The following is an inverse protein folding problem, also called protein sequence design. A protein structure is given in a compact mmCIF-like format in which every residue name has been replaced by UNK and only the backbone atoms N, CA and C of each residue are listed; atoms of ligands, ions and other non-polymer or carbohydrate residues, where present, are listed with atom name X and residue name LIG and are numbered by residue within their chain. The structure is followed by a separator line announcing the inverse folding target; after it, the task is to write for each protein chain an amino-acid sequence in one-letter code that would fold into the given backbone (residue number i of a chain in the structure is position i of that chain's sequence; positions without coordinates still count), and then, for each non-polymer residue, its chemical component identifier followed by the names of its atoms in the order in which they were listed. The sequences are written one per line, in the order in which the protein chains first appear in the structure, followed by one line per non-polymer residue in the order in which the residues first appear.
data_IF_424845415920
#
_entry.id   IF_424845415920
#
_cell.length_a   1.000
_cell.length_b   1.000
_cell.length_c   1.000
_cell.angle_alpha   90.00
_cell.angle_beta   90.00
_cell.angle_gamma   90.00
#
_symmetry.space_group_name_H-M   'P 1'
#
loop_
_entity.id
_entity.type
_entity.pdbx_description
1 polymer ?
#
# COMPACT_ATOMS: atom_id res chain seq x y z
N UNK A 1 56.03 -31.32 -52.48
CA UNK A 1 56.74 -29.90 -52.01
C UNK A 1 56.14 -28.85 -51.15
N UNK A 2 57.19 -29.26 -50.08
CA UNK A 2 57.97 -28.95 -49.24
C UNK A 2 57.53 -26.96 -48.32
N UNK A 3 57.66 -27.42 -47.19
CA UNK A 3 58.90 -27.27 -46.06
C UNK A 3 58.45 -26.38 -45.35
N UNK A 4 58.01 -27.10 -43.97
CA UNK A 4 59.21 -27.13 -42.88
C UNK A 4 59.91 -25.77 -42.22
N UNK A 5 59.41 -25.46 -40.84
CA UNK A 5 60.57 -25.31 -40.01
C UNK A 5 59.88 -24.83 -38.74
N UNK A 6 59.88 -24.94 -37.51
CA UNK A 6 60.81 -25.29 -36.51
C UNK A 6 61.45 -24.03 -35.47
N UNK A 7 60.85 -24.75 -33.88
CA UNK A 7 61.71 -23.95 -32.81
C UNK A 7 61.17 -22.74 -32.52
N UNK A 8 61.29 -22.18 -31.36
CA UNK A 8 61.70 -22.50 -30.09
C UNK A 8 60.67 -22.66 -29.02
N UNK A 9 60.82 -23.21 -27.53
CA UNK A 9 60.64 -23.16 -26.34
C UNK A 9 61.62 -21.60 -25.91
N UNK A 10 60.61 -21.50 -24.88
CA UNK A 10 61.26 -21.45 -23.86
C UNK A 10 60.29 -20.94 -22.30
N UNK A 11 60.98 -21.53 -21.44
CA UNK A 11 60.15 -22.02 -19.73
C UNK A 11 60.67 -20.60 -19.03
N UNK A 12 59.56 -20.30 -18.58
CA UNK A 12 59.60 -19.39 -16.98
C UNK A 12 58.86 -19.49 -16.10
N UNK A 13 59.01 -20.17 -15.24
CA UNK A 13 58.24 -20.47 -13.70
C UNK A 13 58.09 -19.64 -13.27
N UNK A 14 57.19 -18.72 -12.57
CA UNK A 14 56.93 -17.88 -11.36
C UNK A 14 55.80 -18.40 -10.49
N UNK A 15 55.98 -18.35 -9.82
CA UNK A 15 55.72 -18.32 -8.70
C UNK A 15 53.94 -18.08 -8.43
N UNK A 16 53.29 -19.12 -7.80
CA UNK A 16 52.15 -19.07 -7.01
C UNK A 16 52.25 -17.28 -5.58
N UNK A 17 51.19 -16.75 -6.24
CA UNK A 17 50.68 -16.09 -4.74
C UNK A 17 49.33 -16.51 -4.25
N UNK A 18 49.06 -16.90 -3.23
CA UNK A 18 47.80 -17.03 -2.85
C UNK A 18 47.16 -15.29 -2.20
N UNK A 19 46.32 -15.00 -2.86
CA UNK A 19 45.45 -13.93 -2.62
C UNK A 19 44.20 -14.88 -1.98
N UNK A 20 44.16 -14.84 -0.53
CA UNK A 20 43.34 -14.86 -0.03
C UNK A 20 42.20 -13.83 -0.35
N UNK A 21 41.41 -14.11 -0.87
CA UNK A 21 40.29 -13.12 -0.83
C UNK A 21 39.49 -13.22 0.19
N UNK A 22 39.29 -12.42 0.88
CA UNK A 22 38.35 -12.27 2.80
C UNK A 22 37.45 -11.75 1.96
N UNK A 23 35.88 -12.39 1.42
CA UNK A 23 34.62 -11.76 1.12
C UNK A 23 34.03 -11.50 2.18
N UNK A 24 34.17 -10.26 2.77
CA UNK A 24 33.31 -9.91 3.53
C UNK A 24 31.79 -9.53 3.09
N UNK A 25 31.18 -10.55 4.12
CA UNK A 25 29.62 -9.97 3.95
C UNK A 25 29.09 -8.72 4.10
N UNK A 26 29.26 -7.74 3.31
CA UNK A 26 28.43 -6.60 4.51
C UNK A 26 26.88 -6.78 4.04
N UNK A 27 26.28 -7.44 5.28
CA UNK A 27 25.30 -7.01 5.62
C UNK A 27 24.86 -5.81 5.37
N UNK A 28 24.19 -5.02 4.16
CA UNK A 28 23.51 -4.32 4.25
C UNK A 28 22.24 -4.03 5.05
N UNK A 29 22.19 -3.80 6.37
CA UNK A 29 20.83 -3.78 7.00
C UNK A 29 20.05 -2.33 6.51
N UNK A 30 19.18 -2.96 6.17
CA UNK A 30 18.14 -1.84 5.09
C UNK A 30 18.02 -0.81 6.20
N UNK A 31 18.26 0.10 6.33
CA UNK A 31 18.05 0.98 7.11
C UNK A 31 16.19 1.98 7.08
N UNK A 32 15.46 1.45 7.92
CA UNK A 32 14.17 1.86 7.80
C UNK A 32 14.35 3.48 7.69
N UNK A 33 14.12 4.09 7.25
CA UNK A 33 13.45 5.41 7.29
C UNK A 33 12.85 5.61 7.50
N UNK A 34 11.89 5.90 9.08
CA UNK A 34 10.64 6.36 9.47
C UNK A 34 10.08 7.18 8.56
N UNK A 35 8.92 7.27 7.84
CA UNK A 35 8.12 8.08 6.85
C UNK A 35 7.79 8.82 7.85
N UNK A 36 8.29 9.85 7.91
CA UNK A 36 7.70 11.43 8.47
C UNK A 36 6.66 11.94 7.46
N UNK A 37 5.72 11.73 7.09
CA UNK A 37 4.99 12.13 6.37
C UNK A 37 5.05 13.71 6.69
N UNK A 38 5.43 14.90 5.92
CA UNK A 38 5.55 16.60 6.23
C UNK A 38 3.81 16.43 5.87
N UNK A 39 2.70 16.01 6.26
CA UNK A 39 1.65 16.75 7.14
C UNK A 39 1.63 17.85 7.81
N UNK A 40 1.38 18.92 7.29
CA UNK A 40 0.98 19.63 8.19
C UNK A 40 -0.45 18.98 9.32
N UNK A 41 0.29 18.48 10.25
CA UNK A 41 -0.57 18.63 11.84
C UNK A 41 -1.54 19.36 11.38
N UNK A 42 -3.26 18.57 11.17
CA UNK A 42 -4.14 19.55 11.62
C UNK A 42 -4.26 19.96 12.86
N UNK A 43 -3.89 21.44 13.60
CA UNK A 43 -3.49 21.51 14.29
C UNK A 43 -4.77 20.81 15.61
N UNK A 44 -3.81 20.08 16.54
CA UNK A 44 -5.07 19.91 17.37
C UNK A 44 -5.74 20.91 17.86
N UNK A 45 -7.32 21.21 17.54
CA UNK A 45 -8.18 22.31 17.60
C UNK A 45 -8.05 22.16 18.93
N UNK A 46 -7.48 23.95 19.32
CA UNK A 46 -7.58 24.23 20.99
C UNK A 46 -9.40 23.96 20.93
N UNK A 47 -9.42 23.11 22.14
CA UNK A 47 -10.41 23.09 22.64
C UNK A 47 -11.18 24.57 23.22
N UNK A 48 -11.00 25.64 23.18
CA UNK A 48 -11.59 26.72 22.24
C UNK A 48 -12.70 26.63 21.36
N UNK A 49 -12.45 25.99 20.44
CA UNK A 49 -13.25 26.50 19.33
C UNK A 49 -14.88 25.15 19.35
N UNK A 50 -14.63 24.19 20.31
CA UNK A 50 -15.43 23.27 20.07
C UNK A 50 -16.13 22.89 21.89
N UNK A 51 -16.78 24.11 22.20
CA UNK A 51 -17.37 24.43 23.23
C UNK A 51 -18.26 22.92 23.66
N UNK A 52 -17.62 22.51 25.40
CA UNK A 52 -18.35 21.52 25.81
C UNK A 52 -17.60 19.77 25.12
N UNK A 53 -16.76 19.80 24.77
CA UNK A 53 -16.11 18.55 24.52
C UNK A 53 -14.87 18.52 25.10
N UNK A 54 -15.26 17.64 26.13
CA UNK A 54 -14.29 16.99 27.38
C UNK A 54 -13.29 16.20 27.26
N UNK A 55 -12.53 15.58 28.26
CA UNK A 55 -11.19 14.63 27.85
C UNK A 55 -11.87 13.46 27.76
N UNK A 56 -13.14 13.28 28.59
CA UNK A 56 -14.16 11.75 28.17
C UNK A 56 -14.23 11.53 27.00
N UNK A 57 -15.02 12.32 26.54
CA UNK A 57 -15.33 12.20 24.75
C UNK A 57 -13.94 11.76 23.51
N UNK A 58 -12.98 12.79 24.08
CA UNK A 58 -12.04 12.87 23.36
C UNK A 58 -10.97 11.54 23.84
N UNK A 59 -11.40 10.80 24.88
CA UNK A 59 -10.35 9.29 25.06
C UNK A 59 -11.72 8.27 24.02
N UNK A 60 -13.05 8.82 24.53
CA UNK A 60 -13.64 7.46 23.57
C UNK A 60 -13.57 7.67 22.02
N UNK A 61 -13.48 8.89 21.48
CA UNK A 61 -13.08 8.95 20.64
C UNK A 61 -11.72 8.16 19.50
N UNK A 62 -10.88 8.29 20.74
CA UNK A 62 -9.85 7.05 19.77
C UNK A 62 -10.45 5.61 20.16
N UNK A 63 -10.82 5.14 20.65
CA UNK A 63 -11.15 3.96 20.76
C UNK A 63 -12.48 3.75 20.10
N UNK A 64 -13.79 4.43 19.67
CA UNK A 64 -14.98 4.14 19.49
C UNK A 64 -15.81 5.50 18.71
N UNK A 65 -15.20 5.95 17.82
CA UNK A 65 -15.88 7.26 17.33
C UNK A 65 -17.86 7.22 17.13
N UNK A 66 -18.20 6.14 16.74
CA UNK A 66 -19.63 6.28 17.46
C UNK A 66 -19.98 6.40 18.70
N UNK A 67 -19.82 5.29 19.44
CA UNK A 67 -19.76 6.09 20.94
C UNK A 67 -19.64 7.64 21.48
N UNK A 68 -18.54 8.15 20.81
CA UNK A 68 -18.40 9.19 21.47
C UNK A 68 -19.48 9.98 20.56
N UNK A 69 -19.66 10.18 19.66
CA UNK A 69 -20.99 10.71 18.87
C UNK A 69 -22.56 10.41 19.74
N UNK A 70 -22.32 9.44 19.93
CA UNK A 70 -23.59 9.15 20.86
C UNK A 70 -23.64 10.13 22.02
N UNK A 71 -22.55 9.77 23.08
CA UNK A 71 -22.31 10.91 24.33
C UNK A 71 -22.41 12.16 23.89
N UNK A 72 -21.88 13.02 22.51
CA UNK A 72 -22.07 13.87 22.39
C UNK A 72 -23.33 14.54 21.71
N UNK A 73 -24.20 13.64 21.59
CA UNK A 73 -25.69 13.78 21.58
C UNK A 73 -26.33 14.02 22.68
N UNK A 74 -25.75 12.82 23.94
CA UNK A 74 -26.62 13.01 25.78
C UNK A 74 -26.26 13.94 25.85
N UNK A 75 -24.65 14.18 25.79
CA UNK A 75 -24.42 15.93 26.88
C UNK A 75 -24.76 17.25 26.20
N UNK A 76 -24.34 16.97 24.31
CA UNK A 76 -24.62 18.41 24.03
C UNK A 76 -25.84 18.41 22.87
N UNK A 77 -26.82 17.75 23.26
CA UNK A 77 -27.94 17.71 21.81
C UNK A 77 -27.87 18.77 21.01
N UNK A 78 -27.96 20.02 21.48
CA UNK A 78 -28.28 21.39 20.47
C UNK A 78 -26.58 21.80 19.63
N UNK A 79 -25.54 21.60 19.94
CA UNK A 79 -24.15 20.96 19.69
C UNK A 79 -24.06 20.15 18.39
N UNK A 80 -24.57 19.24 19.04
CA UNK A 80 -24.41 17.95 17.86
C UNK A 80 -25.59 18.23 16.78
N UNK A 81 -26.64 18.94 17.09
CA UNK A 81 -27.71 19.05 16.20
C UNK A 81 -27.30 20.27 14.84
N UNK A 82 -26.44 20.89 15.31
CA UNK A 82 -25.87 22.34 14.32
C UNK A 82 -24.47 21.48 13.60
N UNK A 83 -23.34 20.88 14.56
CA UNK A 83 -22.04 20.40 14.06
C UNK A 83 -22.15 19.28 13.68
N UNK A 84 -23.14 17.89 14.12
CA UNK A 84 -22.35 16.77 13.93
C UNK A 84 -21.44 16.45 12.91
N UNK A 85 -21.43 16.56 11.87
CA UNK A 85 -20.62 16.53 10.51
C UNK A 85 -19.04 17.13 11.27
N UNK A 86 -19.09 17.83 11.90
CA UNK A 86 -17.92 18.21 11.88
C UNK A 86 -16.71 17.88 13.34
N UNK A 87 -18.00 17.66 14.13
CA UNK A 87 -17.47 16.82 15.42
C UNK A 87 -17.02 15.16 15.19
N UNK A 88 -17.75 14.45 14.32
CA UNK A 88 -17.65 13.64 13.48
C UNK A 88 -16.34 13.36 12.77
N UNK A 89 -15.96 14.42 11.69
CA UNK A 89 -14.79 14.32 11.32
C UNK A 89 -13.19 14.60 12.53
N UNK A 90 -13.69 15.54 13.74
CA UNK A 90 -12.49 15.73 14.84
C UNK A 90 -12.43 14.35 15.29
N UNK A 91 -13.45 13.81 15.50
CA UNK A 91 -13.05 12.04 16.35
C UNK A 91 -12.85 10.73 15.20
N UNK A 92 -12.99 10.85 14.20
CA UNK A 92 -12.59 10.45 13.44
C UNK A 92 -10.67 10.34 13.07
N UNK A 93 -10.70 11.99 12.67
CA UNK A 93 -9.30 12.07 11.80
C UNK A 93 -8.58 11.59 13.94
N UNK A 94 -8.80 12.27 15.54
CA UNK A 94 -8.07 11.64 16.41
C UNK A 94 -8.15 9.88 16.46
N UNK A 95 -9.14 9.06 15.89
CA UNK A 95 -9.19 7.95 15.93
C UNK A 95 -7.95 7.10 15.05
N UNK A 96 -7.82 7.80 13.91
CA UNK A 96 -6.63 7.69 12.72
C UNK A 96 -5.65 7.88 13.52
N UNK A 97 -5.46 8.57 13.76
CA UNK A 97 -4.21 9.25 14.59
C UNK A 97 -3.36 8.63 15.44
N UNK A 98 -4.51 7.94 16.23
CA UNK A 98 -4.23 7.45 17.28
C UNK A 98 -3.50 5.46 17.45
N UNK A 99 -3.86 4.88 15.76
CA UNK A 99 -3.70 3.79 15.29
C UNK A 99 -2.57 4.20 14.60
N UNK A 100 -2.28 5.29 13.98
CA UNK A 100 -0.95 5.81 13.39
C UNK A 100 0.18 5.18 14.70
N UNK A 101 -0.51 6.19 15.57
CA UNK A 101 1.00 5.58 17.12
C UNK A 101 0.74 4.84 17.47
N UNK A 102 -0.19 3.57 17.48
CA UNK A 102 0.19 2.59 18.26
C UNK A 102 0.63 1.74 17.16
N UNK A 103 0.42 2.00 16.20
CA UNK A 103 1.72 1.35 14.92
C UNK A 103 2.87 1.79 14.74
N UNK A 104 3.13 2.99 14.89
CA UNK A 104 4.75 3.70 15.50
C UNK A 104 5.19 2.78 17.02
N UNK A 105 4.18 3.19 17.83
CA UNK A 105 5.00 2.52 19.39
C UNK A 105 4.87 1.13 19.29
N UNK A 106 4.69 0.21 18.24
CA UNK A 106 5.02 -1.48 17.85
C UNK A 106 3.60 -1.94 18.63
N UNK A 107 2.51 -1.54 19.11
CA UNK A 107 1.28 -1.73 19.73
C UNK A 107 0.57 -2.26 18.54
N UNK A 108 0.96 -1.81 17.42
CA UNK A 108 0.18 -2.90 16.51
C UNK A 108 1.45 -3.01 15.68
N UNK A 109 0.93 -4.41 15.31
CA UNK A 109 2.42 -5.27 14.35
C UNK A 109 1.77 -6.12 13.07
N UNK A 110 2.25 -5.77 12.05
CA UNK A 110 1.76 -6.78 10.83
C UNK A 110 1.87 -8.20 11.47
N UNK A 111 1.15 -8.76 10.87
CA UNK A 111 1.03 -10.30 11.19
C UNK A 111 2.10 -11.02 9.88
N UNK A 112 2.20 -10.84 8.68
CA UNK A 112 3.71 -10.76 8.18
C UNK A 112 4.17 -9.88 7.86
N UNK A 113 5.54 -10.33 7.18
CA UNK A 113 6.35 -9.06 7.25
C UNK A 113 6.90 -9.38 5.92
N UNK A 114 7.36 -8.82 4.43
CA UNK A 114 7.93 -8.68 3.34
C UNK A 114 9.18 -8.94 3.94
N UNK A 115 10.27 -9.29 3.36
CA UNK A 115 9.93 -10.33 2.80
C UNK A 115 10.27 -11.59 3.41
N UNK A 116 10.39 -11.43 4.81
CA UNK A 116 10.71 -12.78 5.32
C UNK A 116 9.90 -13.77 5.71
N UNK A 117 8.21 -13.58 5.49
CA UNK A 117 6.79 -14.61 5.68
C UNK A 117 7.01 -15.19 4.56
N UNK A 118 8.08 -14.91 3.10
CA UNK A 118 7.60 -15.18 1.65
C UNK A 118 8.69 -16.05 1.18
N UNK A 119 9.81 -17.03 1.78
CA UNK A 119 10.49 -17.18 1.63
C UNK A 119 11.07 -18.19 0.15
N UNK A 120 9.73 -18.61 -0.08
CA UNK A 120 9.64 -19.30 -1.24
C UNK A 120 8.83 -18.30 -2.50
N UNK A 121 8.65 -16.95 -2.42
CA UNK A 121 8.60 -16.33 -3.64
C UNK A 121 9.58 -16.00 -4.32
N UNK A 122 9.63 -15.98 -5.61
CA UNK A 122 9.50 -16.42 -6.98
C UNK A 122 10.77 -15.04 -6.94
N UNK A 123 12.18 -15.69 -7.61
CA UNK A 123 12.93 -13.96 -7.88
C UNK A 123 12.46 -13.28 -8.48
N UNK A 124 12.01 -13.51 -9.84
CA UNK A 124 11.10 -12.17 -10.54
C UNK A 124 9.72 -11.54 -9.83
N UNK A 125 8.88 -12.14 -8.98
CA UNK A 125 7.91 -11.20 -8.57
C UNK A 125 8.99 -10.45 -7.09
N UNK A 126 9.71 -11.05 -6.58
CA UNK A 126 10.43 -10.39 -5.90
C UNK A 126 11.18 -8.95 -5.72
N UNK A 127 11.58 -9.17 -6.92
CA UNK A 127 12.56 -8.03 -7.83
C UNK A 127 11.41 -7.32 -7.90
N UNK A 128 10.44 -7.62 -8.78
CA UNK A 128 9.43 -6.97 -9.23
C UNK A 128 8.54 -5.77 -8.02
N UNK A 129 8.49 -6.44 -7.02
CA UNK A 129 7.93 -5.93 -5.73
C UNK A 129 8.88 -4.76 -4.74
N UNK A 130 10.45 -5.56 -4.70
CA UNK A 130 10.98 -4.65 -4.01
C UNK A 130 11.43 -3.50 -4.89
N UNK A 131 11.67 -3.26 -6.11
CA UNK A 131 11.34 -2.21 -6.97
C UNK A 131 9.98 -1.06 -6.51
N UNK A 132 9.10 -1.89 -6.48
CA UNK A 132 7.95 -0.69 -6.34
C UNK A 132 8.19 -0.25 -4.56
N UNK A 133 8.46 -1.25 -3.77
CA UNK A 133 9.01 -0.21 -2.88
C UNK A 133 9.54 0.56 -2.49
N UNK A 134 10.57 0.94 -3.40
CA UNK A 134 12.15 1.47 -3.44
C UNK A 134 11.45 2.56 -4.36
N UNK A 135 11.23 2.39 -5.25
CA UNK A 135 10.63 3.47 -6.07
C UNK A 135 9.57 3.87 -6.19
N UNK A 136 8.16 3.52 -5.47
CA UNK A 136 7.01 4.21 -5.76
C UNK A 136 6.02 4.02 -4.22
N UNK A 137 6.91 3.29 -3.18
CA UNK A 137 6.01 3.32 -1.96
C UNK A 137 6.80 4.46 -1.47
N UNK A 138 7.83 5.13 -0.93
CA UNK A 138 8.03 6.17 -0.87
C UNK A 138 7.32 7.92 -1.25
N UNK A 139 6.80 7.96 -2.37
CA UNK A 139 6.25 8.61 -2.95
C UNK A 139 5.13 9.63 -2.35
N UNK A 140 5.21 10.81 -2.47
CA UNK A 140 4.22 11.49 -1.66
C UNK A 140 2.90 12.33 -2.72
N UNK A 141 3.66 12.01 -4.02
CA UNK A 141 2.48 12.36 -4.87
C UNK A 141 2.78 11.45 -6.52
N UNK A 142 1.79 10.93 -7.01
CA UNK A 142 2.33 10.43 -8.54
C UNK A 142 3.15 9.05 -8.38
N UNK A 143 2.69 8.52 -7.25
CA UNK A 143 3.50 7.06 -7.56
C UNK A 143 2.10 6.05 -8.17
N UNK A 144 2.75 5.50 -8.69
CA UNK A 144 2.19 4.19 -9.89
C UNK A 144 1.69 3.27 -8.60
N UNK A 145 0.40 2.84 -8.67
CA UNK A 145 -0.37 2.22 -8.17
C UNK A 145 0.70 0.45 -8.46
N UNK A 146 0.24 -0.99 -7.67
CA UNK A 146 0.55 -2.17 -7.50
C UNK A 146 -0.27 -2.94 -7.89
N UNK A 147 -0.57 -3.38 -9.46
CA UNK A 147 -1.85 -4.48 -9.30
C UNK A 147 -0.76 -6.13 -9.27
N UNK A 148 -1.60 -6.87 -8.60
CA UNK A 148 -1.10 -7.83 -8.76
C UNK A 148 -2.63 -8.78 -9.16
N UNK A 149 -2.47 -9.97 -10.30
CA UNK A 149 -3.50 -10.55 -11.11
C UNK A 149 -2.74 -11.69 -10.83
N UNK A 150 -4.15 -12.88 -10.01
CA UNK A 150 -3.56 -14.56 -9.92
C UNK A 150 -4.84 -15.01 -8.91
N UNK A 151 -4.67 -15.81 -9.16
CA UNK A 151 -5.81 -16.96 -9.08
C UNK A 151 -6.72 -16.85 -7.35
N UNK A 152 -7.74 -17.11 -6.57
CA UNK A 152 -7.71 -16.90 -5.41
C UNK A 152 -6.97 -17.98 -4.22
N UNK A 153 -6.77 -17.49 -3.39
CA UNK A 153 -6.05 -18.45 -2.08
C UNK A 153 -4.43 -18.54 -2.45
N UNK A 154 -3.84 -17.70 -3.79
CA UNK A 154 -2.22 -17.59 -3.90
C UNK A 154 -1.73 -16.62 -2.85
N UNK A 155 -2.28 -16.26 -1.86
CA UNK A 155 -1.62 -15.07 -0.90
C UNK A 155 -1.32 -13.71 -0.84
N UNK A 156 -2.08 -13.76 -2.27
CA UNK A 156 -1.90 -12.06 -2.39
C UNK A 156 -2.17 -11.28 -1.44
N UNK A 157 -3.54 -11.03 -0.28
CA UNK A 157 -3.69 -10.41 0.80
C UNK A 157 -2.81 -10.39 1.66
N UNK A 158 -2.36 -11.75 2.40
CA UNK A 158 -1.38 -11.72 3.01
C UNK A 158 0.39 -10.98 2.56
N UNK A 159 0.70 -11.33 1.36
CA UNK A 159 1.65 -10.68 0.74
C UNK A 159 1.41 -8.93 1.02
N UNK A 160 0.36 -8.29 0.23
CA UNK A 160 -0.24 -6.61 0.18
C UNK A 160 0.20 -6.59 1.89
N UNK A 161 -0.33 -7.47 2.85
CA UNK A 161 -0.46 -6.82 4.35
C UNK A 161 0.79 -6.79 4.87
N UNK A 162 2.00 -7.52 4.38
CA UNK A 162 3.31 -7.75 4.88
C UNK A 162 4.35 -6.69 4.39
N UNK A 163 3.62 -5.64 3.42
CA UNK A 163 4.81 -4.52 3.34
C UNK A 163 4.73 -3.53 4.30
N UNK A 164 6.00 -3.38 5.08
CA UNK A 164 5.83 -2.38 6.21
C UNK A 164 5.10 -1.13 6.08
N UNK A 165 4.46 -0.51 7.38
CA UNK A 165 3.36 0.41 7.30
C UNK A 165 2.49 -0.15 7.58
N UNK A 166 1.56 0.51 8.26
CA UNK A 166 0.36 1.14 8.37
C UNK A 166 -0.69 1.23 7.13
N UNK A 167 -1.54 0.00 7.18
CA UNK A 167 -2.39 0.28 5.95
C UNK A 167 -3.77 0.20 5.75
N UNK A 168 -4.44 1.16 4.72
CA UNK A 168 -5.83 0.90 4.82
C UNK A 168 -5.98 -0.49 3.78
N UNK A 169 -6.99 -1.09 4.41
CA UNK A 169 -7.54 -2.26 3.57
C UNK A 169 -9.28 -2.27 3.30
N UNK A 170 -9.21 -1.99 1.80
CA UNK A 170 -11.30 -2.26 1.59
C UNK A 170 -10.73 -3.48 0.68
N UNK A 171 -12.31 -3.99 1.31
CA UNK A 171 -12.39 -5.35 0.43
C UNK A 171 -14.17 -5.48 0.19
N UNK A 172 -14.43 -5.20 -0.90
CA UNK A 172 -15.96 -5.67 -1.90
C UNK A 172 -16.48 -3.92 -2.11
N UNK A 173 -16.61 -3.47 -0.25
CA UNK A 173 -17.41 -2.19 -0.63
C UNK A 173 -16.85 -1.17 -0.01
N UNK A 174 -16.81 0.41 -0.68
CA UNK A 174 -16.35 1.31 -0.02
C UNK A 174 -16.57 1.98 1.43
N UNK A 175 -15.68 2.47 2.17
CA UNK A 175 -16.29 3.36 3.42
C UNK A 175 -15.32 3.89 3.79
N UNK A 176 -15.76 5.35 3.32
CA UNK A 176 -14.98 7.02 3.59
C UNK A 176 -14.10 6.66 5.12
N UNK A 177 -15.01 6.46 5.80
CA UNK A 177 -15.06 6.39 7.63
C UNK A 177 -13.34 5.20 8.21
N UNK A 178 -13.42 4.30 7.12
CA UNK A 178 -11.88 3.57 7.18
C UNK A 178 -10.75 3.70 6.45
N UNK A 179 -11.03 4.95 5.74
CA UNK A 179 -9.98 5.43 5.18
C UNK A 179 -9.20 6.42 6.07
N UNK A 180 -8.20 5.80 6.36
CA UNK A 180 -7.02 6.29 7.38
C UNK A 180 -6.18 7.32 6.73
N UNK A 181 -5.74 8.55 6.55
CA UNK A 181 -4.99 9.10 6.34
C UNK A 181 -3.91 9.72 6.62
N UNK A 182 -3.05 8.52 7.60
CA UNK A 182 -1.88 8.54 8.17
C UNK A 182 -1.66 7.10 7.76
N UNK A 183 -2.25 6.21 6.70
CA UNK A 183 -1.62 5.33 6.42
C UNK A 183 -0.55 4.90 5.49
N UNK A 184 0.23 4.36 5.43
CA UNK A 184 1.08 3.91 4.36
C UNK A 184 1.09 3.87 2.94
N UNK A 185 0.24 2.90 3.02
CA UNK A 185 -0.17 2.68 1.28
C UNK A 185 -1.70 1.72 1.78
N UNK A 186 -2.70 1.91 0.43
CA UNK A 186 -3.75 1.58 0.25
C UNK A 186 -4.45 0.64 -0.11
N UNK A 187 -4.83 -0.65 0.64
CA UNK A 187 -4.97 -2.02 -0.39
C UNK A 187 -6.50 -1.98 -1.00
N UNK A 188 -7.02 -2.68 -2.25
CA UNK A 188 -7.97 -3.04 -2.66
C UNK A 188 -8.26 -4.47 -2.97
N UNK A 189 -9.16 -5.41 -2.38
CA UNK A 189 -9.53 -6.41 -2.66
C UNK A 189 -11.28 -6.74 -3.15
N UNK A 190 -11.16 -7.79 -3.89
CA UNK A 190 -12.63 -8.51 -4.22
C UNK A 190 -13.34 -7.15 -4.88
N UNK A 191 -12.59 -6.40 -5.98
CA UNK A 191 -13.95 -5.45 -6.42
C UNK A 191 -13.10 -5.52 -7.92
N UNK A 192 -14.24 -6.14 -8.85
CA UNK A 192 -14.05 -6.36 -9.65
C UNK A 192 -13.50 -5.23 -10.83
N UNK A 193 -12.30 -4.84 -11.62
CA UNK A 193 -12.02 -3.85 -12.03
C UNK A 193 -13.19 -2.79 -12.48
N UNK A 194 -14.15 -2.89 -13.68
CA UNK A 194 -15.13 -2.21 -13.92
C UNK A 194 -16.23 -2.34 -13.47
N UNK A 195 -16.15 -2.38 -11.84
CA UNK A 195 -16.86 -2.22 -10.57
C UNK A 195 -17.07 -1.59 -9.59
N UNK A 196 -15.98 -0.79 -9.70
CA UNK A 196 -15.45 0.24 -8.53
C UNK A 196 -16.63 0.80 -8.27
N UNK A 197 -17.11 2.15 -9.06
CA UNK A 197 -17.69 2.79 -8.50
C UNK A 197 -19.23 2.41 -8.15
N UNK A 198 -19.74 0.72 -8.57
CA UNK A 198 -20.99 0.30 -8.43
C UNK A 198 -20.78 -0.22 -6.98
N UNK A 199 -19.94 -0.32 -6.11
CA UNK A 199 -19.86 -0.66 -4.87
C UNK A 199 -19.28 0.61 -4.26
N UNK A 200 -19.38 1.99 -4.28
CA UNK A 200 -19.55 2.68 -4.07
C UNK A 200 -18.09 3.61 -3.66
N UNK A 201 -17.17 3.07 -4.43
CA UNK A 201 -15.62 3.71 -4.37
C UNK A 201 -15.80 5.27 -5.24
N UNK A 202 -14.77 6.03 -4.97
CA UNK A 202 -14.80 6.74 -5.51
C UNK A 202 -13.76 6.76 -7.36
N UNK A 203 -14.09 7.70 -8.05
CA UNK A 203 -13.12 7.00 -9.22
C UNK A 203 -11.44 6.32 -8.82
N UNK A 204 -11.63 5.26 -9.63
CA UNK A 204 -10.72 4.39 -9.68
C UNK A 204 -8.73 5.15 -9.75
N UNK A 205 -9.36 6.03 -11.28
CA UNK A 205 -7.73 6.86 -11.47
C UNK A 205 -7.43 8.15 -9.99
N UNK A 206 -8.77 8.51 -9.53
CA UNK A 206 -8.26 9.34 -8.18
C UNK A 206 -7.89 8.29 -7.13
N UNK A 207 -8.31 7.46 -6.99
CA UNK A 207 -7.80 6.39 -6.10
C UNK A 207 -6.35 6.03 -6.31
N UNK A 208 -6.08 5.82 -7.41
CA UNK A 208 -4.85 4.69 -7.08
C UNK A 208 -3.55 5.64 -7.61
N UNK A 209 -4.16 6.76 -8.37
CA UNK A 209 -2.47 8.11 -8.66
C UNK A 209 -2.29 9.21 -7.65
N UNK A 210 -2.73 8.38 -6.57
CA UNK A 210 -2.08 10.00 -5.27
C UNK A 210 -2.65 11.30 -5.81
N UNK A 211 -4.16 11.27 -6.37
CA UNK A 211 -4.82 12.52 -7.07
C UNK A 211 -4.86 13.81 -5.56
N UNK A 212 -4.65 13.33 -4.83
CA UNK A 212 -4.72 14.38 -3.45
C UNK A 212 -6.30 14.89 -2.92
N UNK A 213 -7.24 15.31 -3.47
CA UNK A 213 -8.54 15.62 -2.54
C UNK A 213 -9.73 15.45 -3.26
N UNK A 214 -10.61 14.14 -3.18
CA UNK A 214 -11.39 13.30 -3.63
C UNK A 214 -12.45 13.57 -2.75
N UNK A 215 -13.79 13.94 -3.37
CA UNK A 215 -14.99 13.97 -2.68
C UNK A 215 -15.33 12.85 -2.59
N UNK A 216 -16.23 12.28 -1.16
CA UNK A 216 -16.90 11.10 -0.50
C UNK A 216 -18.05 11.57 -0.08
N UNK A 217 -17.91 10.15 0.77
CA UNK A 217 -19.33 10.54 1.71
C UNK A 217 -19.04 9.76 2.66
N UNK A 218 -18.94 10.08 4.01
CA UNK A 218 -19.13 9.34 5.15
C UNK A 218 -20.48 8.29 5.70
N UNK A 219 -20.39 7.03 6.14
CA UNK A 219 -21.04 6.50 6.18
C UNK A 219 -22.18 6.67 6.69
N UNK A 220 -22.69 7.76 7.77
CA UNK A 220 -23.56 8.43 7.91
C UNK A 220 -24.37 9.86 7.28
N UNK A 221 -23.62 9.75 5.75
CA UNK A 221 -24.28 10.55 4.89
C UNK A 221 -23.70 12.36 4.80
N UNK A 222 -22.88 12.44 5.46
CA UNK A 222 -21.96 14.00 5.50
C UNK A 222 -21.33 13.76 4.25
N UNK A 223 -21.16 15.05 3.43
CA UNK A 223 -20.11 14.81 2.47
C UNK A 223 -18.98 15.28 2.92
N UNK A 224 -17.69 14.83 2.14
CA UNK A 224 -16.63 14.79 2.86
C UNK A 224 -15.21 15.05 1.56
N UNK A 225 -14.28 15.04 1.80
CA UNK A 225 -13.12 14.70 1.03
C UNK A 225 -12.06 14.30 2.03
N UNK A 226 -11.60 13.57 1.27
CA UNK A 226 -10.47 12.24 1.82
C UNK A 226 -9.35 13.09 0.74
N UNK A 227 -7.96 13.03 0.83
CA UNK A 227 -6.95 13.38 0.68
C UNK A 227 -6.00 11.82 0.70
N UNK A 228 -6.14 11.47 -0.71
CA UNK A 228 -5.60 10.30 -1.48
C UNK A 228 -4.21 11.03 -1.69
N UNK A 229 -2.96 9.92 -1.25
CA UNK A 229 -1.80 10.61 -0.74
C UNK A 229 -0.61 8.88 -0.97
N UNK A 230 -1.28 8.58 -0.42
CA UNK A 230 -1.28 6.98 -0.12
C UNK A 230 -0.98 5.96 -1.59
N UNK A 231 0.14 5.12 -2.22
CA UNK A 231 0.15 4.29 -3.05
C UNK A 231 -1.00 3.42 -2.70
N UNK A 232 -1.40 2.53 -3.94
CA UNK A 232 -1.92 1.70 -4.02
C UNK A 232 -1.85 0.52 -4.20
N UNK A 233 -2.08 -0.37 -3.48
CA UNK A 233 -2.10 -2.07 -4.41
C UNK A 233 -3.61 -2.42 -4.30
N UNK A 234 -3.50 -3.06 -5.26
CA UNK A 234 -4.61 -3.79 -6.18
C UNK A 234 -5.06 -5.07 -6.68
N UNK A 235 -5.40 -5.84 -5.68
CA UNK A 235 -5.67 -7.73 -5.81
C UNK A 235 -7.05 -7.99 -6.82
N UNK A 236 -6.22 -8.51 -7.45
CA UNK A 236 -7.64 -8.81 -8.84
C UNK A 236 -7.17 -10.43 -8.99
N UNK A 237 -8.36 -11.38 -9.04
CA UNK A 237 -8.35 -12.76 -9.32
C UNK A 237 -8.42 -12.35 -10.93
N UNK A 238 -7.99 -13.21 -11.79
CA UNK A 238 -8.12 -13.72 -13.30
C UNK A 238 -9.88 -13.75 -13.81
N UNK A 239 -9.36 -12.98 -15.38
CA UNK A 239 -10.92 -13.46 -15.54
C UNK A 239 -11.60 -12.07 -15.01
N UNK A 240 -13.10 -12.35 -14.91
CA UNK A 240 -13.86 -11.68 -14.66
C UNK A 240 -13.83 -10.35 -13.63
N UNK A 241 -12.82 -10.26 -12.49
CA UNK A 241 -11.74 -9.40 -11.60
C UNK A 241 -11.39 -8.33 -12.58
N UNK A 242 -10.60 -8.79 -13.63
CA UNK A 242 -9.75 -7.76 -14.24
C UNK A 242 -10.78 -6.80 -15.05
N UNK A 243 -11.73 -7.45 -15.92
CA UNK A 243 -12.46 -6.38 -16.50
C UNK A 243 -11.65 -5.97 -18.41
N UNK A 244 -11.59 -4.40 -18.15
CA UNK A 244 -11.30 -3.91 -19.13
C UNK A 244 -9.59 -4.19 -18.69
N UNK A 245 -9.14 -4.47 -17.52
CA UNK A 245 -7.96 -4.41 -17.59
C UNK A 245 -6.59 -5.38 -18.49
N UNK A 246 -7.32 -6.28 -19.09
CA UNK A 246 -7.11 -7.92 -19.99
C UNK A 246 -6.51 -7.28 -21.18
N UNK A 247 -7.39 -6.05 -21.55
CA UNK A 247 -7.02 -5.48 -22.91
C UNK A 247 -5.35 -4.39 -22.85
N UNK A 248 -5.17 -4.28 -21.72
CA UNK A 248 -3.42 -3.53 -21.61
C UNK A 248 -2.20 -4.40 -21.53
N UNK A 249 -2.48 -5.43 -20.92
CA UNK A 249 -2.14 -6.69 -20.65
C UNK A 249 -1.95 -7.79 -21.88
N UNK A 250 -2.56 -7.84 -23.24
CA UNK A 250 -2.16 -8.21 -24.45
C UNK A 250 -1.45 -7.70 -25.09
N UNK A 251 -0.63 -8.18 -25.83
CA UNK A 251 0.26 -7.83 -26.90
C UNK A 251 0.20 -7.30 -28.41
N UNK A 252 -1.63 -7.40 -28.47
CA UNK A 252 -2.04 -6.84 -29.58
C UNK A 252 -2.33 -5.32 -29.76
N UNK A 253 -1.59 -4.69 -30.67
CA UNK A 253 -1.31 -3.37 -31.34
C UNK A 253 -2.45 -2.94 -32.27
N UNK A 254 -3.71 -2.78 -31.48
CA UNK A 254 -4.69 -1.88 -31.87
C UNK A 254 -6.08 -1.60 -30.92
N UNK A 255 -6.38 -0.54 -30.46
CA UNK A 255 -7.21 -0.30 -30.27
C UNK A 255 -6.98 1.01 -28.75
N UNK A 256 -7.18 2.17 -28.63
CA UNK A 256 -8.11 3.06 -28.21
C UNK A 256 -7.08 4.13 -26.93
N UNK A 257 -6.85 5.43 -27.17
CA UNK A 257 -6.09 6.06 -26.72
C UNK A 257 -6.68 5.73 -24.68
N UNK A 258 -7.43 5.09 -24.45
CA UNK A 258 -7.41 4.68 -22.92
C UNK A 258 -6.97 3.62 -22.26
N UNK A 259 -6.26 2.98 -22.72
CA UNK A 259 -5.42 1.56 -22.69
C UNK A 259 -3.59 1.89 -22.56
N UNK A 260 -3.22 3.18 -22.78
CA UNK A 260 -1.94 3.69 -21.93
C UNK A 260 -2.19 4.40 -20.80
N UNK A 261 -3.22 4.50 -20.35
CA UNK A 261 -2.98 5.06 -18.83
C UNK A 261 -2.32 4.19 -17.62
N UNK A 262 -3.15 3.38 -17.59
CA UNK A 262 -2.41 2.22 -16.50
C UNK A 262 -1.08 2.01 -17.41
N UNK A 263 -0.64 1.20 -18.00
CA UNK A 263 0.77 1.32 -18.62
C UNK A 263 1.72 2.46 -17.91
N UNK A 264 1.33 3.33 -17.64
CA UNK A 264 2.00 4.61 -17.41
C UNK A 264 2.04 4.51 -15.73
N UNK A 265 0.70 4.46 -15.14
CA UNK A 265 0.57 4.31 -14.02
C UNK A 265 0.29 3.24 -13.02
N UNK A 266 0.51 2.34 -13.48
CA UNK A 266 0.97 0.76 -12.70
C UNK A 266 1.82 0.12 -12.89
N UNK A 267 2.26 -0.59 -12.06
CA UNK A 267 2.99 -2.06 -11.93
C UNK A 267 2.34 -3.15 -11.57
N UNK A 268 2.15 -3.60 -12.83
CA UNK A 268 1.02 -5.15 -13.35
C UNK A 268 1.61 -6.10 -13.24
N UNK A 269 1.29 -7.23 -12.62
CA UNK A 269 2.34 -8.58 -12.34
C UNK A 269 1.20 -9.68 -12.00
N UNK A 270 1.38 -10.19 -12.95
CA UNK A 270 0.87 -11.78 -13.54
C UNK A 270 0.92 -12.83 -12.65
N UNK A 271 0.22 -13.54 -11.96
CA UNK A 271 0.62 -14.42 -11.02
C UNK A 271 0.26 -15.67 -11.83
N UNK A 272 1.55 -16.65 -12.17
CA UNK A 272 1.24 -17.65 -12.77
C UNK A 272 0.01 -18.93 -12.19
N UNK A 273 -0.45 -19.68 -13.32
CA UNK A 273 -1.97 -20.28 -13.01
C UNK A 273 -0.73 -21.79 -12.24
N UNK A 274 -0.01 -21.96 -11.98
CA UNK A 274 0.85 -22.91 -11.05
C UNK A 274 1.80 -22.48 -10.47
N UNK A 275 1.98 -21.23 -10.92
CA UNK A 275 3.66 -20.87 -9.94
C UNK A 275 2.87 -20.52 -8.20
N UNK A 276 4.31 -20.91 -7.56
CA UNK A 276 4.04 -20.56 -6.13
C UNK A 276 4.81 -19.70 -5.97
N UNK A 277 4.26 -18.43 -7.17
CA UNK A 277 4.81 -17.23 -7.07
C UNK A 277 5.26 -16.45 -5.55
N UNK A 278 4.07 -16.65 -4.87
CA UNK A 278 3.31 -16.69 -3.32
C UNK A 278 3.42 -17.73 -2.01
N UNK A 279 4.52 -18.50 -1.66
CA UNK A 279 3.79 -19.22 -0.71
C UNK A 279 4.05 -18.70 0.99
N UNK A 280 3.18 -18.80 1.38
CA UNK A 280 2.85 -18.45 2.84
C UNK A 280 3.36 -20.23 3.63
N UNK A 281 4.74 -19.89 4.14
CA UNK A 281 4.73 -20.73 5.32
C UNK A 281 4.08 -20.69 6.15
N UNK A 282 3.08 -20.84 6.78
CA UNK A 282 2.40 -21.45 7.99
C UNK A 282 3.38 -22.43 8.56
N UNK A 283 3.69 -21.60 9.76
CA UNK A 283 4.58 -21.93 10.93
C UNK A 283 3.46 -22.24 11.72
N UNK A 284 3.11 -23.85 11.36
CA UNK A 284 2.02 -24.39 12.17
C UNK A 284 2.38 -25.34 13.74
#
# INVERSE_FOLDING_TARGET
MGQSSSMSSDSSTSSMQDLDTNMSSSSTSSSYIPYTAGRTTAAIVPSSTFPGVDVVLLRTAKVNVNEAMEQLFLQLPNEYLKRAGEYYTIFLDIHHQTQRDAYVSGQLRDEFTWPTSFPDCTPALRQFVDRWIQEELPRQSQAKCLILIGPASTGKTSFAKSIPGLNNYFSDVWSSDHFNPYARYTIYENVSWNNFERRGYPDKKLLFTQSGLVDTVYNRGYPTKINVCQPAIVLLNPGSSEGSLNRITSTNESQGINDDFWSLHAYIYRLGKYSNDIQLQLNI
#
